data_IF_391871671558
#
_entry.id   IF_391871671558
#
_cell.length_a   1.000
_cell.length_b   1.000
_cell.length_c   1.000
_cell.angle_alpha   90.00
_cell.angle_beta   90.00
_cell.angle_gamma   90.00
#
_symmetry.space_group_name_H-M   'P 1'
#
loop_
_entity.id
_entity.type
_entity.pdbx_description
1 polymer ?
#
# COMPACT_ATOMS: atom_id res chain seq x y z
N UNK A 1 -1.78 7.54 -3.11
CA UNK A 1 -2.41 6.83 -3.80
C UNK A 1 -3.66 7.80 -4.73
N UNK A 2 -3.85 8.11 -5.72
CA UNK A 2 -5.26 8.85 -6.41
C UNK A 2 -6.05 7.43 -6.09
N UNK A 3 -7.35 7.74 -6.04
CA UNK A 3 -8.66 7.01 -6.39
C UNK A 3 -8.65 6.64 -8.02
N UNK A 4 -8.21 7.56 -8.99
CA UNK A 4 -8.04 7.17 -10.70
C UNK A 4 -6.95 5.67 -10.62
N UNK A 5 -6.03 5.56 -10.09
CA UNK A 5 -4.62 4.80 -9.87
C UNK A 5 -5.27 3.83 -9.20
N UNK A 6 -5.72 3.61 -8.12
CA UNK A 6 -6.20 2.14 -8.15
C UNK A 6 -7.62 1.60 -8.11
N UNK A 7 -8.81 2.31 -9.27
CA UNK A 7 -9.40 2.52 -9.98
C UNK A 7 -8.59 1.33 -11.20
N UNK A 8 -7.50 1.75 -11.78
CA UNK A 8 -7.39 1.04 -12.99
C UNK A 8 -6.30 -0.18 -12.47
N UNK A 9 -5.69 -0.12 -11.54
CA UNK A 9 -5.19 -0.99 -10.55
C UNK A 9 -6.14 -2.43 -10.17
N UNK A 10 -7.42 -2.27 -9.93
CA UNK A 10 -8.41 -3.24 -9.88
C UNK A 10 -9.51 -3.50 -10.69
N UNK A 11 -9.37 -2.49 -12.05
CA UNK A 11 -9.93 -3.01 -13.59
C UNK A 11 -11.68 -2.16 -13.09
N UNK A 12 -11.95 -1.59 -12.25
CA UNK A 12 -13.12 -0.89 -11.58
C UNK A 12 -13.16 0.47 -12.69
N UNK A 13 -14.41 0.04 -13.77
CA UNK A 13 -14.45 0.87 -14.63
C UNK A 13 -16.01 1.67 -14.58
N UNK A 14 -16.91 1.65 -12.93
CA UNK A 14 -17.58 2.41 -12.72
C UNK A 14 -17.50 3.15 -11.57
N UNK A 15 -18.49 4.01 -11.13
CA UNK A 15 -17.98 4.97 -10.19
C UNK A 15 -19.01 4.46 -8.52
N UNK A 16 -19.52 3.57 -8.79
CA UNK A 16 -20.43 3.41 -7.59
C UNK A 16 -19.38 2.64 -6.30
N UNK A 17 -18.31 2.28 -6.93
CA UNK A 17 -17.56 1.72 -5.38
C UNK A 17 -16.41 2.90 -5.48
N UNK A 18 -16.31 4.40 -5.91
CA UNK A 18 -15.57 5.26 -5.65
C UNK A 18 -15.53 5.89 -4.26
N UNK A 19 -16.50 5.77 -3.52
CA UNK A 19 -16.09 5.78 -2.12
C UNK A 19 -15.64 4.43 -1.31
N UNK A 20 -16.33 3.19 -1.73
CA UNK A 20 -15.11 2.09 -1.16
C UNK A 20 -14.11 2.31 -1.13
N UNK A 21 -13.26 2.25 -2.67
CA UNK A 21 -12.07 2.72 -2.96
C UNK A 21 -11.49 3.43 -2.19
N UNK A 22 -11.83 4.96 -1.91
CA UNK A 22 -11.23 5.30 -1.33
C UNK A 22 -10.84 5.53 0.10
N UNK A 23 -12.38 4.61 0.85
CA UNK A 23 -11.68 4.08 1.77
C UNK A 23 -11.08 3.03 2.24
N UNK A 24 -10.66 2.06 1.35
CA UNK A 24 -10.03 1.16 1.11
C UNK A 24 -8.32 1.40 0.92
N UNK A 25 -7.99 3.05 0.05
CA UNK A 25 -6.79 3.56 -0.06
C UNK A 25 -6.33 3.73 1.17
N UNK A 26 -7.67 4.70 2.21
CA UNK A 26 -7.36 5.41 3.34
C UNK A 26 -6.71 4.04 4.80
N UNK A 27 -7.39 3.16 4.60
CA UNK A 27 -7.12 2.14 5.48
C UNK A 27 -6.06 1.40 5.31
N UNK A 28 -5.66 0.92 4.11
CA UNK A 28 -4.29 0.62 3.22
C UNK A 28 -3.40 1.49 3.95
N UNK A 29 -3.33 2.93 3.75
CA UNK A 29 -2.22 3.76 4.13
C UNK A 29 -1.85 3.79 5.62
N UNK A 30 -3.24 3.45 6.47
CA UNK A 30 -2.82 3.55 7.86
C UNK A 30 -2.47 2.50 8.27
N UNK A 31 -2.60 1.54 7.58
CA UNK A 31 -1.94 -0.15 7.76
C UNK A 31 -0.28 0.16 7.25
N UNK A 32 -0.11 0.39 6.30
CA UNK A 32 1.39 0.80 6.25
C UNK A 32 1.87 1.04 7.14
N UNK A 33 1.96 2.52 7.13
CA UNK A 33 2.22 3.53 8.72
C UNK A 33 2.26 2.65 9.78
N UNK A 34 1.18 1.86 10.11
CA UNK A 34 1.04 1.09 11.68
C UNK A 34 2.49 0.12 11.15
N UNK A 35 2.54 -0.32 10.20
CA UNK A 35 3.50 -1.52 9.99
C UNK A 35 4.90 -0.88 10.02
N UNK A 36 4.97 -0.20 9.19
CA UNK A 36 6.49 0.57 8.66
C UNK A 36 7.20 2.08 9.32
N UNK A 37 5.95 2.88 9.87
CA UNK A 37 5.89 3.80 10.31
C UNK A 37 5.72 4.68 9.10
N UNK A 38 6.18 6.20 9.07
CA UNK A 38 6.12 7.43 8.14
C UNK A 38 7.21 7.64 7.33
N UNK A 39 8.60 6.75 8.19
CA UNK A 39 9.80 6.84 7.70
C UNK A 39 9.91 7.14 5.73
N UNK A 40 9.27 6.05 5.59
CA UNK A 40 9.56 5.44 4.10
C UNK A 40 8.92 6.99 3.00
N UNK A 41 8.18 7.66 3.46
CA UNK A 41 7.77 8.94 2.76
C UNK A 41 8.87 10.61 3.12
N UNK A 42 9.42 10.29 4.41
CA UNK A 42 10.48 10.81 4.71
C UNK A 42 11.79 11.34 3.70
N UNK A 43 11.98 11.89 2.89
CA UNK A 43 13.04 11.92 2.01
C UNK A 43 14.37 11.81 2.76
N UNK A 44 14.14 12.96 3.97
CA UNK A 44 15.52 12.89 4.48
C UNK A 44 16.32 11.60 5.80
N UNK A 45 15.10 10.51 5.82
CA UNK A 45 15.40 9.32 5.78
C UNK A 45 16.35 8.48 5.18
N UNK A 46 16.33 8.62 3.84
CA UNK A 46 17.33 8.24 2.93
C UNK A 46 18.67 8.79 2.35
N UNK A 47 19.22 7.54 2.31
CA UNK A 47 21.13 8.39 2.36
C UNK A 47 20.66 8.68 0.82
N UNK A 48 19.99 8.34 0.13
CA UNK A 48 19.80 8.83 -1.67
C UNK A 48 18.93 9.22 -1.88
N UNK A 49 18.56 10.08 -2.98
CA UNK A 49 17.52 10.24 -3.93
C UNK A 49 16.43 9.09 -4.53
N UNK A 50 17.23 7.92 -4.82
CA UNK A 50 17.36 6.86 -5.48
C UNK A 50 16.56 6.08 -4.67
N UNK A 51 17.38 5.53 -3.13
CA UNK A 51 16.65 5.31 -2.40
C UNK A 51 15.26 5.41 -2.00
N UNK A 52 15.15 6.63 -1.55
CA UNK A 52 13.73 7.26 -1.72
C UNK A 52 13.25 7.02 -2.75
N UNK A 53 12.97 6.74 -3.77
CA UNK A 53 12.17 7.01 -4.84
C UNK A 53 12.11 5.29 -5.17
N UNK A 54 12.47 4.34 -5.10
CA UNK A 54 12.41 2.87 -4.52
C UNK A 54 11.89 2.64 -3.92
N UNK A 55 12.10 3.15 -2.35
CA UNK A 55 11.13 3.28 -1.02
C UNK A 55 9.77 3.55 -1.58
N UNK A 56 9.20 4.68 -1.71
CA UNK A 56 7.84 5.41 -2.73
C UNK A 56 7.50 4.52 -3.66
N UNK A 57 8.27 3.72 -4.07
CA UNK A 57 7.50 2.41 -5.33
C UNK A 57 7.14 1.27 -4.81
N UNK A 58 7.64 0.55 -3.76
CA UNK A 58 7.98 -0.54 -2.81
C UNK A 58 6.23 -0.16 -2.38
N UNK A 59 6.51 0.93 -1.57
CA UNK A 59 5.70 1.22 -0.47
C UNK A 59 3.83 1.59 -1.55
N UNK A 60 4.06 2.09 -2.17
CA UNK A 60 2.71 2.31 -3.27
C UNK A 60 1.93 0.76 -4.32
N UNK A 61 3.15 0.18 -4.48
CA UNK A 61 3.22 -1.30 -5.01
C UNK A 61 2.56 -2.31 -3.67
N UNK A 62 2.82 -1.83 -2.59
CA UNK A 62 2.55 -2.47 -1.45
C UNK A 62 0.75 -2.35 -0.99
N UNK A 63 0.69 -0.73 -1.47
CA UNK A 63 -0.90 -0.47 -1.53
C UNK A 63 -1.77 -0.84 -1.90
N UNK A 64 -1.29 -0.53 -3.56
CA UNK A 64 -2.02 -1.43 -4.44
C UNK A 64 -2.44 -2.83 -3.91
N UNK A 65 -1.59 -3.50 -3.67
CA UNK A 65 -1.90 -4.90 -3.46
C UNK A 65 -2.63 -4.79 -2.20
N UNK A 66 -2.43 -4.26 -0.89
CA UNK A 66 -3.45 -4.59 0.11
C UNK A 66 -4.90 -3.94 -0.40
N UNK A 67 -5.09 -2.80 -1.20
CA UNK A 67 -6.39 -2.33 -1.18
C UNK A 67 -6.90 -3.31 -2.23
N UNK A 68 -5.90 -4.45 -2.95
CA UNK A 68 -6.67 -5.49 -4.24
C UNK A 68 -7.26 -6.16 -3.16
N UNK A 69 -6.67 -6.79 -2.17
CA UNK A 69 -7.09 -7.88 -1.80
C UNK A 69 -8.24 -7.40 -0.50
N UNK A 70 -8.13 -6.42 -0.32
CA UNK A 70 -9.52 -5.99 0.60
C UNK A 70 -10.59 -6.02 -0.35
N UNK A 71 -10.40 -5.29 -1.51
CA UNK A 71 -11.30 -5.15 -2.95
C UNK A 71 -12.08 -6.62 -2.96
N UNK A 72 -10.90 -7.47 -3.27
CA UNK A 72 -11.77 -8.82 -3.63
C UNK A 72 -12.11 -9.73 -2.57
N UNK A 73 -11.62 -9.77 -1.48
CA UNK A 73 -12.26 -10.40 -0.34
C UNK A 73 -12.96 -9.43 -0.10
N UNK A 74 -14.04 -8.60 -0.25
CA UNK A 74 -15.20 -7.24 0.46
C UNK A 74 -15.56 -7.97 2.06
N UNK A 75 -13.98 -7.22 2.46
CA UNK A 75 -13.81 -8.13 4.18
C UNK A 75 -13.27 -6.82 4.62
N UNK A 76 -13.31 -6.36 5.66
CA UNK A 76 -12.81 -5.68 6.57
C UNK A 76 -11.78 -5.94 7.57
N UNK A 77 -11.28 -7.15 6.88
CA UNK A 77 -10.26 -7.90 7.59
C UNK A 77 -8.83 -8.10 6.40
N UNK A 78 -7.81 -7.49 6.31
CA UNK A 78 -6.68 -8.06 5.48
C UNK A 78 -6.39 -9.60 5.35
N UNK A 79 -6.48 -10.21 4.55
CA UNK A 79 -6.48 -12.15 4.33
C UNK A 79 -5.03 -12.22 4.94
N UNK A 80 -5.58 -13.28 5.07
CA UNK A 80 -4.54 -14.24 6.05
C UNK A 80 -3.35 -14.05 5.17
N UNK A 81 -3.45 -14.27 3.40
CA UNK A 81 -2.57 -15.05 2.27
C UNK A 81 -1.90 -13.09 2.30
N UNK A 82 -2.37 -12.56 2.50
CA UNK A 82 -1.37 -11.04 2.21
C UNK A 82 -0.79 -10.91 3.32
N UNK A 83 -0.87 -11.40 4.63
CA UNK A 83 -0.15 -11.67 5.40
C UNK A 83 1.25 -12.80 5.28
N UNK A 84 0.87 -13.53 4.58
CA UNK A 84 1.84 -14.58 3.84
C UNK A 84 2.51 -14.64 2.57
N UNK A 85 1.90 -13.74 2.28
CA UNK A 85 2.75 -13.36 0.60
C UNK A 85 4.30 -12.92 1.26
N UNK A 86 5.28 -13.46 0.62
CA UNK A 86 6.72 -13.04 0.77
C UNK A 86 7.03 -11.71 0.39
N UNK A 87 6.48 -11.07 -0.97
CA UNK A 87 7.01 -10.32 -1.60
C UNK A 87 6.77 -9.07 -0.53
N UNK A 88 5.05 -9.14 -0.18
CA UNK A 88 4.52 -8.43 0.83
C UNK A 88 5.49 -8.40 2.11
N UNK A 89 5.57 -9.33 3.12
CA UNK A 89 6.94 -9.63 4.13
C UNK A 89 8.30 -8.32 3.66
N UNK A 90 8.54 -8.61 2.48
CA UNK A 90 9.85 -8.64 2.23
C UNK A 90 9.94 -6.82 1.46
N UNK A 91 9.01 -6.46 1.56
CA UNK A 91 8.37 -5.10 1.10
C UNK A 91 8.26 -4.26 2.40
N UNK A 92 7.40 -4.46 3.74
CA UNK A 92 7.33 -4.41 4.60
C UNK A 92 8.46 -4.15 5.62
N UNK A 93 9.78 -5.52 5.51
CA UNK A 93 10.52 -5.25 6.13
C UNK A 93 11.57 -4.20 5.47
N UNK A 94 11.70 -3.95 4.21
CA UNK A 94 12.88 -2.74 3.49
C UNK A 94 12.14 -1.44 4.30
N UNK A 95 10.55 -1.21 3.94
CA UNK A 95 10.45 0.15 4.33
C UNK A 95 10.40 0.25 6.29
N UNK A 96 10.63 -0.90 6.76
CA UNK A 96 10.57 -0.22 8.39
C UNK A 96 11.83 -0.17 8.67
N UNK A 97 13.32 -1.26 7.90
CA UNK A 97 14.36 -0.63 7.96
C UNK A 97 14.77 0.45 7.38
N UNK A 98 13.75 1.53 7.16
CA UNK A 98 14.04 3.00 6.96
C UNK A 98 14.39 3.45 7.99
N UNK A 99 15.59 4.05 8.54
CA UNK A 99 16.04 4.59 9.86
C UNK A 99 17.47 4.10 9.72
#
# INVERSE_FOLDING_TARGET
MTLQEAKEYLRVGYDDDNDYITELIDISEAYIDGCVGTAYREKDKYNSEEEYKRGCRLATLLQKKVISDMYDVRGTTVSNNTKQDKITQTILDKLANVG
#
